data_IF_545050401803
#
_entry.id   IF_545050401803
#
_cell.length_a   1.000
_cell.length_b   1.000
_cell.length_c   1.000
_cell.angle_alpha   90.00
_cell.angle_beta   90.00
_cell.angle_gamma   90.00
#
_symmetry.space_group_name_H-M   'P 1'
#
loop_
_entity.id
_entity.type
_entity.pdbx_description
1 polymer ?
#
# COMPACT_ATOMS: atom_id res chain seq x y z
N UNK A 1 3.23 0.68 -5.04
CA UNK A 1 1.98 0.22 -4.09
C UNK A 1 1.96 1.93 -3.20
N UNK A 2 0.67 1.91 -2.78
CA UNK A 2 0.83 3.39 -2.59
C UNK A 2 -0.26 3.55 -0.96
N UNK A 3 -0.22 3.70 -0.07
CA UNK A 3 -1.30 4.20 0.94
C UNK A 3 -1.54 5.27 1.57
N UNK A 4 -2.96 5.97 1.62
CA UNK A 4 -3.27 7.12 1.95
C UNK A 4 -4.11 7.17 3.25
N UNK A 5 -3.75 8.07 4.20
CA UNK A 5 -4.75 8.78 4.96
C UNK A 5 -5.65 9.52 5.01
N UNK A 6 -6.99 9.61 4.99
CA UNK A 6 -7.91 10.26 4.09
C UNK A 6 -7.48 11.29 2.83
N UNK A 7 -7.18 10.15 2.18
CA UNK A 7 -6.59 10.67 0.94
C UNK A 7 -5.31 11.40 0.61
N UNK A 8 -4.61 11.43 1.48
CA UNK A 8 -3.41 11.91 1.43
C UNK A 8 -1.99 10.95 1.63
N UNK A 9 -1.44 10.73 0.78
CA UNK A 9 -0.14 9.98 0.86
C UNK A 9 1.01 9.89 1.93
N UNK A 10 0.99 8.66 2.40
CA UNK A 10 1.60 8.27 3.35
C UNK A 10 2.70 7.64 3.40
N UNK A 11 2.38 6.33 2.53
CA UNK A 11 3.27 5.54 2.05
C UNK A 11 3.45 5.58 0.69
N UNK A 12 4.80 5.36 -0.04
CA UNK A 12 4.85 5.48 -1.47
C UNK A 12 6.04 4.13 -1.73
N UNK A 13 6.15 3.28 -2.71
CA UNK A 13 6.87 2.53 -3.31
C UNK A 13 6.91 2.67 -4.69
N UNK A 14 7.52 3.39 -4.99
CA UNK A 14 8.00 3.58 -6.99
C UNK A 14 8.86 3.14 -6.98
N UNK A 15 8.63 2.52 -8.36
CA UNK A 15 9.88 2.45 -9.09
C UNK A 15 10.27 2.84 -9.97
N UNK A 16 11.14 3.51 -10.45
CA UNK A 16 11.75 4.48 -11.86
C UNK A 16 12.69 3.33 -12.26
N UNK A 17 12.21 2.99 -13.84
CA UNK A 17 12.53 2.11 -14.45
C UNK A 17 12.54 0.87 -15.29
N UNK A 18 12.85 0.84 -17.09
CA UNK A 18 12.67 -0.37 -17.54
C UNK A 18 12.44 -1.70 -17.17
N UNK A 19 11.51 -2.36 -17.00
CA UNK A 19 10.61 -3.97 -16.83
C UNK A 19 10.50 -4.76 -18.02
N UNK A 20 11.16 -5.85 -17.80
CA UNK A 20 11.30 -7.19 -18.95
C UNK A 20 10.05 -8.40 -18.04
N UNK A 21 9.44 -7.99 -17.05
CA UNK A 21 9.17 -9.00 -15.97
C UNK A 21 8.08 -8.57 -15.30
N UNK A 22 7.31 -9.26 -14.14
CA UNK A 22 6.49 -8.83 -13.38
C UNK A 22 7.17 -8.20 -12.54
N UNK A 23 7.17 -7.01 -12.00
CA UNK A 23 7.35 -6.08 -10.54
C UNK A 23 6.28 -6.42 -9.45
N UNK A 24 6.88 -7.29 -8.46
CA UNK A 24 6.18 -6.99 -7.36
C UNK A 24 6.95 -6.25 -6.17
N UNK A 25 5.42 -5.32 -5.29
CA UNK A 25 6.54 -4.19 -4.50
C UNK A 25 5.58 -4.64 -2.84
N UNK A 26 6.09 -4.87 -2.25
CA UNK A 26 5.65 -4.60 -0.70
C UNK A 26 6.84 -3.61 0.17
N UNK A 27 5.71 -3.20 1.24
CA UNK A 27 5.86 -1.91 1.89
C UNK A 27 5.48 -1.43 2.91
N UNK A 28 5.96 -1.49 4.12
CA UNK A 28 4.88 -1.40 5.33
C UNK A 28 5.29 -0.02 6.38
N UNK A 29 4.76 0.56 7.24
CA UNK A 29 4.88 1.52 7.90
C UNK A 29 4.10 1.34 9.28
N UNK A 30 4.51 2.51 10.38
CA UNK A 30 3.93 2.60 11.68
C UNK A 30 3.07 3.85 11.61
N UNK A 31 1.79 4.07 11.34
CA UNK A 31 1.06 5.03 11.18
C UNK A 31 0.41 5.50 12.72
N UNK A 32 0.32 6.72 13.05
CA UNK A 32 -0.78 6.97 13.84
C UNK A 32 -1.88 7.51 13.39
N UNK A 33 -2.99 6.79 13.63
CA UNK A 33 -4.13 7.20 13.70
C UNK A 33 -5.34 7.80 14.58
N UNK A 34 -5.99 8.84 14.14
CA UNK A 34 -7.29 9.01 15.21
C UNK A 34 -8.47 8.48 14.42
N UNK A 35 -9.19 8.57 15.44
CA UNK A 35 -11.04 7.81 15.81
C UNK A 35 -11.52 8.61 14.42
N UNK A 36 -11.30 7.64 13.64
CA UNK A 36 -12.75 8.16 12.38
C UNK A 36 -11.81 8.45 10.92
N UNK A 37 -10.35 8.05 11.35
CA UNK A 37 -9.50 8.45 10.17
C UNK A 37 -9.78 7.13 8.58
N UNK A 38 -9.39 7.24 7.73
CA UNK A 38 -9.92 5.94 6.65
C UNK A 38 -8.57 5.92 5.93
N UNK A 39 -8.26 5.23 6.45
CA UNK A 39 -6.94 4.29 5.34
C UNK A 39 -7.46 3.33 4.29
N UNK A 40 -6.37 3.56 3.10
CA UNK A 40 -7.12 3.25 1.65
C UNK A 40 -5.49 3.02 0.96
N UNK A 41 -5.51 1.94 -0.01
CA UNK A 41 -4.38 0.83 -0.09
C UNK A 41 -4.76 0.30 -0.98
N UNK A 42 -3.35 1.43 -2.36
CA UNK A 42 -3.60 1.41 -3.49
C UNK A 42 -2.73 0.47 -4.38
N UNK A 43 -2.82 -0.12 -5.60
CA UNK A 43 -1.56 -0.32 -6.57
C UNK A 43 -1.41 0.66 -7.53
N UNK A 44 -1.11 1.61 -8.09
CA UNK A 44 -1.39 2.59 -8.98
C UNK A 44 0.42 2.07 -9.83
N UNK A 45 -0.30 2.71 -11.23
CA UNK A 45 1.34 2.39 -12.22
C UNK A 45 1.00 3.90 -13.69
N UNK A 46 2.25 4.89 -13.32
CA UNK A 46 2.32 5.98 -14.47
C UNK A 46 2.73 5.27 -15.70
N UNK A 47 2.87 4.23 -15.99
CA UNK A 47 2.99 3.22 -17.02
C UNK A 47 1.89 2.66 -17.94
N UNK A 48 2.17 2.55 -18.84
CA UNK A 48 1.07 1.71 -19.68
C UNK A 48 1.26 0.46 -19.56
N UNK A 49 0.30 -0.41 -18.69
CA UNK A 49 0.13 -1.99 -18.30
C UNK A 49 -0.95 -2.48 -17.96
N UNK A 50 -0.87 -3.57 -17.54
CA UNK A 50 -2.19 -3.81 -16.60
C UNK A 50 -1.68 -4.46 -15.28
N UNK A 51 -2.43 -3.76 -14.45
CA UNK A 51 -2.30 -3.80 -13.05
C UNK A 51 -3.24 -5.68 -12.36
N UNK A 52 -2.41 -6.10 -12.20
CA UNK A 52 -3.29 -7.76 -12.28
C UNK A 52 -4.02 -8.10 -11.07
N UNK A 53 -5.38 -8.31 -10.79
CA UNK A 53 -6.33 -8.65 -10.35
C UNK A 53 -6.15 -9.72 -9.77
N UNK A 54 -5.04 -10.70 -10.04
CA UNK A 54 -5.18 -12.23 -9.45
C UNK A 54 -5.24 -12.19 -8.55
N UNK A 55 -6.33 -12.82 -7.86
CA UNK A 55 -6.52 -13.35 -6.05
C UNK A 55 -5.26 -13.21 -5.28
N UNK A 56 -4.27 -13.83 -6.17
CA UNK A 56 -3.21 -13.98 -4.96
C UNK A 56 -2.05 -13.40 -4.89
N UNK A 57 -2.24 -12.53 -5.79
CA UNK A 57 -0.98 -11.16 -6.14
C UNK A 57 -0.72 -10.13 -5.07
N UNK A 58 -1.71 -9.45 -4.34
CA UNK A 58 -2.27 -8.54 -3.06
C UNK A 58 -2.20 -9.09 -1.88
N UNK A 59 -1.24 -8.69 -0.91
CA UNK A 59 -2.05 -8.93 0.32
C UNK A 59 -1.89 -7.59 1.04
N UNK A 60 -2.39 -7.25 2.27
CA UNK A 60 -2.35 -6.55 2.72
C UNK A 60 -2.85 -6.89 4.66
N UNK A 61 -2.35 -6.22 5.40
CA UNK A 61 -2.29 -6.85 6.86
C UNK A 61 -1.80 -5.56 7.62
N UNK A 62 -3.09 -5.25 8.89
CA UNK A 62 -2.06 -4.33 10.25
C UNK A 62 -2.68 -4.60 10.76
N UNK A 63 -2.15 -4.23 12.26
CA UNK A 63 -2.15 -4.39 13.51
C UNK A 63 -2.39 -3.26 14.42
N UNK A 64 -3.07 -3.25 15.43
CA UNK A 64 -2.67 -1.82 16.49
C UNK A 64 -1.36 -1.87 17.10
N UNK A 65 -0.20 -0.73 16.89
CA UNK A 65 0.95 -0.92 17.58
C UNK A 65 0.84 0.33 19.07
N UNK A 66 1.16 0.01 19.82
CA UNK A 66 1.03 -0.53 20.61
C UNK A 66 -0.08 -1.14 20.54
N UNK A 67 -0.41 -2.78 20.95
CA UNK A 67 -1.63 -3.71 21.26
C UNK A 67 -2.18 -3.06 21.75
N UNK A 68 -3.88 -3.09 21.97
CA UNK A 68 -4.63 -2.95 23.39
C UNK A 68 -4.17 -3.60 24.55
N UNK A 69 -4.23 -2.65 25.63
CA UNK A 69 -4.31 -3.22 27.41
C UNK A 69 -5.35 -3.59 27.17
N UNK A 70 -5.34 -4.74 27.76
CA UNK A 70 -6.42 -5.70 28.33
C UNK A 70 -7.30 -5.28 29.53
#
# INVERSE_FOLDING_TARGET
>A
MECLINGVYEIDNDFFGPINFANVVAVSSIIQLSAGDLVEIFAQSSVAGVISNVEDSTYFEAARFPSPKV
#
